data_IF_371656075323
#
_entry.id   IF_371656075323
#
_cell.length_a   1.000
_cell.length_b   1.000
_cell.length_c   1.000
_cell.angle_alpha   90.00
_cell.angle_beta   90.00
_cell.angle_gamma   90.00
#
_symmetry.space_group_name_H-M   'P 1'
#
loop_
_entity.id
_entity.type
_entity.pdbx_description
1 polymer ?
#
# COMPACT_ATOMS: atom_id res chain seq x y z
N UNK A 1 -18.13 -65.33 -56.67
CA UNK A 1 -18.44 -64.19 -55.89
C UNK A 1 -17.61 -62.85 -56.11
N UNK A 2 -16.19 -63.05 -55.70
CA UNK A 2 -14.98 -62.41 -55.97
C UNK A 2 -14.39 -62.23 -57.70
N UNK A 3 -14.34 -63.26 -58.56
CA UNK A 3 -14.26 -62.98 -59.62
C UNK A 3 -14.85 -61.96 -60.68
N UNK A 4 -16.12 -61.72 -60.55
CA UNK A 4 -16.98 -61.12 -61.40
C UNK A 4 -16.80 -59.69 -60.86
N UNK A 5 -16.46 -58.99 -60.43
CA UNK A 5 -16.12 -57.68 -59.57
C UNK A 5 -14.52 -57.35 -59.73
N UNK A 6 -13.78 -58.12 -60.05
CA UNK A 6 -12.18 -57.93 -60.44
C UNK A 6 -12.69 -58.01 -62.27
N UNK A 7 -13.66 -58.85 -62.84
CA UNK A 7 -13.70 -58.44 -64.50
C UNK A 7 -14.69 -57.11 -64.87
N UNK A 8 -15.42 -56.42 -63.56
CA UNK A 8 -16.13 -55.53 -63.64
C UNK A 8 -15.34 -54.60 -63.44
N UNK A 9 -14.43 -54.53 -62.48
CA UNK A 9 -13.54 -53.46 -62.38
C UNK A 9 -12.74 -53.11 -63.59
N UNK A 10 -11.93 -54.09 -64.02
CA UNK A 10 -10.63 -54.23 -64.82
C UNK A 10 -11.59 -53.21 -66.75
N UNK A 11 -12.68 -53.58 -66.53
CA UNK A 11 -13.29 -53.02 -67.85
C UNK A 11 -13.47 -51.48 -67.40
N UNK A 12 -13.80 -50.94 -66.38
CA UNK A 12 -14.47 -50.17 -65.41
C UNK A 12 -13.32 -48.85 -65.74
N UNK A 13 -12.00 -49.41 -65.48
CA UNK A 13 -10.93 -48.92 -65.66
C UNK A 13 -10.03 -48.67 -66.88
N UNK A 14 -10.13 -49.78 -67.83
CA UNK A 14 -10.37 -49.39 -68.98
C UNK A 14 -10.85 -48.12 -70.17
N UNK A 15 -12.12 -48.06 -69.48
CA UNK A 15 -13.27 -47.53 -69.83
C UNK A 15 -12.35 -45.77 -69.31
N UNK A 16 -12.63 -45.78 -68.20
CA UNK A 16 -12.14 -44.36 -68.05
C UNK A 16 -10.55 -43.90 -68.53
N UNK A 17 -9.51 -44.96 -68.75
CA UNK A 17 -7.95 -44.88 -68.99
C UNK A 17 -8.80 -43.97 -70.89
N UNK A 18 -9.32 -44.65 -71.40
CA UNK A 18 -9.44 -44.41 -72.90
C UNK A 18 -10.49 -42.68 -72.67
N UNK A 19 -11.09 -43.19 -72.06
CA UNK A 19 -11.76 -41.54 -71.41
C UNK A 19 -10.87 -40.30 -71.62
N UNK A 20 -10.06 -40.72 -70.65
CA UNK A 20 -8.54 -39.64 -69.97
C UNK A 20 -7.90 -39.63 -70.62
N UNK A 21 -7.42 -40.57 -72.05
CA UNK A 21 -6.37 -40.81 -72.91
C UNK A 21 -6.58 -40.06 -74.13
N UNK A 22 -8.20 -39.64 -74.27
CA UNK A 22 -8.88 -38.90 -75.42
C UNK A 22 -9.51 -37.36 -75.10
N UNK A 23 -9.58 -36.93 -73.72
CA UNK A 23 -9.60 -35.59 -73.16
C UNK A 23 -8.99 -34.60 -73.83
N UNK A 24 -10.24 -33.68 -74.41
CA UNK A 24 -9.67 -32.64 -75.11
C UNK A 24 -9.85 -31.06 -74.43
N UNK A 25 -9.61 -30.74 -73.22
CA UNK A 25 -10.72 -29.58 -72.93
C UNK A 25 -10.27 -28.27 -73.31
N UNK A 26 -9.36 -28.00 -74.78
CA UNK A 26 -9.15 -27.16 -75.15
C UNK A 26 -9.70 -27.15 -76.70
N UNK A 27 -10.76 -26.91 -77.19
CA UNK A 27 -11.13 -26.49 -78.33
C UNK A 27 -10.84 -25.94 -79.27
N UNK A 28 -11.20 -26.45 -80.59
CA UNK A 28 -10.22 -25.68 -81.74
C UNK A 28 -10.19 -23.95 -81.64
N UNK A 29 -11.24 -23.67 -81.25
CA UNK A 29 -11.38 -22.27 -81.19
C UNK A 29 -10.72 -21.77 -80.25
N UNK A 30 -9.92 -22.16 -79.40
CA UNK A 30 -8.76 -21.53 -78.44
C UNK A 30 -7.39 -21.43 -79.24
N UNK A 31 -7.21 -21.97 -80.27
CA UNK A 31 -5.84 -22.17 -81.18
C UNK A 31 -6.40 -21.64 -82.42
N UNK A 32 -7.48 -19.79 -82.76
CA UNK A 32 -7.25 -19.29 -84.00
C UNK A 32 -7.46 -19.73 -85.08
N UNK A 33 -8.00 -19.01 -85.88
CA UNK A 33 -8.69 -19.16 -87.23
C UNK A 33 -7.61 -19.95 -88.35
N UNK A 34 -6.70 -19.30 -88.10
CA UNK A 34 -5.70 -19.89 -89.40
C UNK A 34 -5.00 -21.77 -88.83
N UNK A 35 -5.36 -22.39 -87.94
CA UNK A 35 -4.86 -23.56 -87.79
C UNK A 35 -5.73 -25.49 -88.05
N UNK A 36 -5.17 -26.14 -88.58
CA UNK A 36 -5.84 -27.00 -89.54
C UNK A 36 -6.57 -27.81 -88.12
N UNK A 37 -7.38 -28.51 -88.40
CA UNK A 37 -8.36 -28.84 -87.44
C UNK A 37 -7.68 -30.10 -86.74
N UNK A 38 -6.92 -30.86 -87.57
CA UNK A 38 -6.41 -32.15 -87.22
C UNK A 38 -5.08 -31.63 -85.78
N UNK A 39 -4.58 -30.46 -86.42
CA UNK A 39 -3.49 -29.83 -85.69
C UNK A 39 -3.60 -29.45 -84.53
N UNK A 40 -4.99 -28.76 -84.70
CA UNK A 40 -5.76 -28.13 -83.40
C UNK A 40 -6.22 -28.95 -82.25
N UNK A 41 -6.73 -30.31 -83.00
CA UNK A 41 -6.90 -31.56 -82.10
C UNK A 41 -5.83 -31.98 -81.00
N UNK A 42 -4.68 -32.39 -81.87
CA UNK A 42 -3.43 -32.75 -81.37
C UNK A 42 -3.02 -31.76 -80.25
N UNK A 43 -3.19 -30.62 -80.91
CA UNK A 43 -2.20 -29.52 -80.10
C UNK A 43 -3.07 -29.69 -78.43
N UNK A 44 -4.34 -29.87 -78.77
CA UNK A 44 -5.66 -29.65 -77.76
C UNK A 44 -5.30 -30.77 -77.06
N UNK A 45 -5.13 -31.81 -77.20
CA UNK A 45 -5.10 -32.83 -76.55
C UNK A 45 -3.64 -33.30 -75.42
N UNK A 46 -2.62 -32.21 -76.22
CA UNK A 46 -1.29 -32.14 -75.52
C UNK A 46 -0.94 -30.95 -74.26
N UNK A 47 -1.85 -29.97 -74.59
CA UNK A 47 -1.80 -28.91 -73.50
C UNK A 47 -3.28 -29.12 -72.50
N UNK A 48 -3.85 -29.83 -73.03
CA UNK A 48 -4.70 -30.78 -71.95
C UNK A 48 -3.73 -31.26 -70.68
N UNK A 49 -2.94 -32.21 -71.74
CA UNK A 49 -2.16 -32.94 -70.24
C UNK A 49 -0.84 -32.55 -69.69
N UNK A 50 -0.57 -31.50 -70.04
CA UNK A 50 0.27 -30.30 -69.72
C UNK A 50 -0.69 -29.87 -68.02
N UNK A 51 -2.15 -29.54 -68.70
CA UNK A 51 -2.69 -28.29 -67.55
C UNK A 51 -2.93 -29.44 -66.58
N UNK A 52 -3.67 -30.69 -66.87
CA UNK A 52 -3.46 -31.85 -65.54
C UNK A 52 -2.53 -31.76 -64.92
N UNK A 53 -1.29 -32.13 -65.70
CA UNK A 53 -0.15 -32.30 -64.20
C UNK A 53 0.12 -31.21 -63.82
N UNK A 54 -0.02 -29.91 -64.38
CA UNK A 54 0.47 -28.69 -63.73
C UNK A 54 -0.76 -28.70 -62.43
N UNK A 55 -2.22 -29.05 -62.84
CA UNK A 55 -3.28 -28.81 -61.78
C UNK A 55 -3.06 -29.60 -60.89
N UNK A 56 -2.31 -31.41 -60.98
CA UNK A 56 -2.04 -32.26 -60.04
C UNK A 56 -0.63 -31.48 -59.23
N UNK A 57 0.32 -30.67 -59.75
CA UNK A 57 1.39 -30.61 -59.00
C UNK A 57 0.91 -29.46 -58.41
N UNK A 58 -0.02 -28.50 -58.61
CA UNK A 58 -0.46 -27.24 -57.59
C UNK A 58 -1.40 -27.86 -56.67
N UNK A 59 -2.18 -28.71 -56.86
CA UNK A 59 -2.57 -29.37 -55.77
C UNK A 59 -2.22 -30.20 -54.83
N UNK A 60 -1.01 -30.59 -55.61
CA UNK A 60 -0.22 -31.68 -54.41
C UNK A 60 0.83 -30.36 -53.51
N UNK A 61 1.46 -29.27 -54.12
CA UNK A 61 1.98 -28.03 -53.52
C UNK A 61 0.81 -27.65 -52.18
N UNK A 62 -0.19 -27.35 -52.77
CA UNK A 62 -1.15 -26.98 -51.34
C UNK A 62 -1.11 -27.64 -50.10
N UNK A 63 -1.77 -29.39 -50.74
CA UNK A 63 -1.68 -30.20 -49.86
C UNK A 63 -0.58 -30.74 -48.84
N UNK A 64 0.85 -30.43 -49.41
CA UNK A 64 2.01 -30.57 -48.26
C UNK A 64 1.83 -29.25 -47.78
N UNK A 65 1.70 -28.27 -48.07
CA UNK A 65 1.65 -26.83 -47.42
C UNK A 65 0.96 -26.86 -46.24
N UNK A 66 -0.40 -27.42 -46.61
CA UNK A 66 -1.26 -27.91 -45.13
C UNK A 66 -1.02 -28.70 -44.39
N UNK A 67 -0.46 -29.90 -44.85
CA UNK A 67 0.23 -30.99 -44.06
C UNK A 67 1.47 -30.59 -43.01
N UNK A 68 2.02 -29.66 -43.99
CA UNK A 68 3.84 -29.43 -43.23
C UNK A 68 3.00 -28.10 -42.03
N UNK A 69 2.17 -27.30 -42.19
CA UNK A 69 1.97 -26.45 -41.16
C UNK A 69 1.76 -26.73 -39.34
N UNK A 70 2.75 -26.28 -38.83
CA UNK A 70 2.57 -27.26 -37.40
C UNK A 70 1.02 -26.49 -36.96
N UNK A 71 0.55 -27.32 -36.70
CA UNK A 71 -0.69 -26.75 -35.25
C UNK A 71 -0.31 -26.23 -33.85
N UNK A 72 -0.92 -25.23 -33.98
CA UNK A 72 -0.86 -24.71 -32.03
C UNK A 72 -1.29 -25.05 -31.55
N UNK A 73 -1.31 -25.74 -30.36
CA UNK A 73 -2.11 -26.75 -29.16
C UNK A 73 -2.06 -26.16 -28.28
N UNK A 74 -3.44 -25.54 -28.14
CA UNK A 74 -3.37 -25.48 -26.50
C UNK A 74 -3.49 -26.06 -25.46
N UNK A 75 -2.25 -26.45 -24.40
CA UNK A 75 -2.75 -26.89 -23.36
C UNK A 75 -3.36 -26.29 -22.44
N UNK A 76 -4.10 -27.03 -21.16
CA UNK A 76 -4.74 -26.58 -20.52
C UNK A 76 -4.50 -27.25 -19.75
N UNK A 77 -3.77 -26.75 -18.13
CA UNK A 77 -3.88 -27.13 -16.85
C UNK A 77 -4.81 -26.81 -15.98
N UNK A 78 -5.44 -27.41 -14.95
CA UNK A 78 -6.29 -27.22 -14.40
C UNK A 78 -5.58 -27.29 -12.81
N UNK A 79 -5.19 -26.01 -12.22
CA UNK A 79 -4.85 -25.78 -11.14
C UNK A 79 -3.50 -26.74 -10.41
N UNK A 80 -2.82 -26.20 -11.38
CA UNK A 80 -1.23 -26.35 -11.09
C UNK A 80 -0.38 -26.37 -10.58
N UNK A 81 0.30 -27.13 -9.89
CA UNK A 81 1.12 -26.86 -8.61
C UNK A 81 2.14 -25.37 -8.70
N UNK A 82 2.75 -24.83 -8.19
CA UNK A 82 3.62 -23.65 -8.04
C UNK A 82 4.84 -24.45 -8.76
N UNK A 83 5.63 -25.25 -8.71
CA UNK A 83 6.82 -26.14 -9.37
C UNK A 83 6.94 -26.49 -10.56
N UNK A 84 5.24 -27.14 -11.10
CA UNK A 84 4.60 -27.21 -12.45
C UNK A 84 5.02 -25.71 -13.07
N UNK A 85 3.99 -24.81 -12.31
CA UNK A 85 3.74 -23.49 -13.14
C UNK A 85 5.82 -22.86 -13.46
N UNK A 86 6.19 -22.93 -12.56
CA UNK A 86 7.73 -22.20 -12.48
C UNK A 86 8.60 -22.89 -13.34
N UNK A 87 8.73 -25.01 -13.40
CA UNK A 87 9.14 -25.13 -14.42
C UNK A 87 8.50 -24.93 -16.78
N UNK A 88 6.97 -24.71 -16.37
CA UNK A 88 6.36 -24.42 -17.70
C UNK A 88 6.52 -23.14 -17.97
N UNK A 89 6.61 -21.80 -16.78
CA UNK A 89 7.48 -20.57 -17.16
C UNK A 89 9.07 -20.35 -18.01
N UNK A 90 9.56 -20.85 -17.15
CA UNK A 90 11.39 -21.30 -17.76
C UNK A 90 11.13 -21.99 -19.21
N UNK A 91 10.12 -23.05 -19.16
CA UNK A 91 10.14 -23.29 -21.04
C UNK A 91 9.67 -22.50 -22.04
N UNK A 92 8.56 -22.04 -21.19
CA UNK A 92 7.82 -21.22 -22.37
C UNK A 92 7.27 -19.26 -22.35
N UNK A 93 8.49 -18.92 -21.35
CA UNK A 93 8.09 -17.89 -20.77
C UNK A 93 6.74 -17.11 -21.22
N UNK A 94 6.64 -15.98 -21.82
CA UNK A 94 5.73 -15.12 -21.54
C UNK A 94 4.05 -15.64 -22.51
N UNK A 95 4.65 -16.45 -23.15
CA UNK A 95 3.04 -17.21 -23.90
C UNK A 95 2.67 -18.06 -22.96
N UNK A 96 3.11 -17.93 -21.72
CA UNK A 96 2.14 -18.79 -20.45
C UNK A 96 1.22 -18.26 -19.78
N UNK A 97 -0.10 -18.03 -20.02
CA UNK A 97 -0.94 -17.48 -19.25
C UNK A 97 -1.43 -18.16 -17.90
N UNK A 98 -1.59 -18.08 -16.98
CA UNK A 98 -2.17 -18.26 -15.93
C UNK A 98 -3.08 -17.40 -14.94
N UNK A 99 -4.11 -17.67 -15.39
CA UNK A 99 -5.40 -16.99 -14.87
C UNK A 99 -5.58 -16.99 -13.50
N UNK A 100 -6.05 -16.59 -12.27
CA UNK A 100 -6.12 -16.74 -11.04
C UNK A 100 -7.90 -16.99 -10.88
N UNK A 101 -8.17 -18.30 -10.23
CA UNK A 101 -9.59 -18.65 -10.25
C UNK A 101 -10.17 -17.54 -9.23
N UNK A 102 -9.68 -16.92 -8.20
CA UNK A 102 -10.23 -15.95 -8.14
C UNK A 102 -9.44 -14.59 -8.37
N UNK A 103 -9.89 -13.72 -8.30
CA UNK A 103 -9.11 -12.49 -8.32
C UNK A 103 -8.93 -10.93 -7.56
N UNK A 104 -9.57 -12.00 -6.19
CA UNK A 104 -9.17 -11.07 -5.08
C UNK A 104 -9.06 -11.59 -3.55
N UNK A 105 -8.18 -11.29 -2.66
CA UNK A 105 -7.95 -12.06 -1.11
C UNK A 105 -7.43 -10.76 -0.63
N UNK A 106 -7.90 -11.13 0.79
CA UNK A 106 -7.80 -10.42 2.04
C UNK A 106 -6.54 -10.12 2.24
N UNK A 107 -5.90 -9.48 2.50
CA UNK A 107 -4.20 -9.61 2.69
C UNK A 107 -4.09 -9.96 4.48
N UNK A 108 -4.79 -10.01 5.03
CA UNK A 108 -4.76 -11.30 6.39
C UNK A 108 -4.49 -12.65 6.18
N UNK A 109 -4.76 -13.06 4.73
CA UNK A 109 -4.32 -14.32 4.43
C UNK A 109 -3.20 -14.88 4.19
N UNK A 110 -2.32 -13.92 4.17
CA UNK A 110 -0.60 -14.13 3.22
C UNK A 110 0.45 -12.43 3.89
N UNK A 111 -0.65 -11.56 5.04
CA UNK A 111 0.72 -10.75 5.51
C UNK A 111 0.28 -11.15 7.21
N UNK A 112 1.20 -10.89 7.95
CA UNK A 112 1.32 -10.90 9.05
C UNK A 112 1.67 -10.22 9.91
N UNK A 113 1.56 -8.82 10.47
CA UNK A 113 2.25 -7.64 10.90
C UNK A 113 2.16 -7.39 12.49
N UNK A 114 3.48 -7.09 13.17
CA UNK A 114 3.14 -7.13 14.71
C UNK A 114 3.72 -5.62 14.70
N UNK A 115 2.94 -4.32 14.83
CA UNK A 115 3.73 -3.22 15.22
C UNK A 115 4.15 -3.26 16.64
N UNK A 116 5.21 -2.13 16.69
CA UNK A 116 6.10 -1.80 17.54
C UNK A 116 5.83 -0.53 18.24
N UNK A 117 5.33 -0.60 19.55
CA UNK A 117 4.94 0.86 19.55
C UNK A 117 6.44 1.42 20.67
N UNK A 118 6.50 2.78 20.73
CA UNK A 118 8.12 3.35 21.38
C UNK A 118 7.81 3.13 23.26
N UNK A 119 8.93 3.12 23.88
CA UNK A 119 9.56 2.20 25.17
C UNK A 119 8.26 3.45 25.86
N UNK A 120 8.49 4.71 25.82
CA UNK A 120 8.25 5.67 26.66
C UNK A 120 6.15 5.24 26.68
N UNK A 121 5.82 4.24 25.72
CA UNK A 121 4.45 4.38 25.95
C UNK A 121 4.07 2.83 26.98
N UNK A 122 5.16 1.79 27.21
CA UNK A 122 5.22 0.86 27.85
C UNK A 122 5.75 1.30 29.40
N UNK A 123 6.14 2.65 29.65
CA UNK A 123 7.24 2.37 31.15
C UNK A 123 6.18 3.06 32.19
N UNK A 124 6.56 3.47 33.41
CA UNK A 124 5.67 3.80 34.68
C UNK A 124 5.10 4.97 34.37
N UNK A 125 5.25 6.36 33.56
CA UNK A 125 4.74 7.27 33.34
C UNK A 125 3.22 7.03 32.24
N UNK A 126 2.82 6.01 32.35
CA UNK A 126 1.67 5.61 31.40
C UNK A 126 0.96 4.88 31.78
N UNK A 127 1.62 4.14 33.12
CA UNK A 127 0.46 3.54 34.40
C UNK A 127 -0.23 4.37 34.89
N UNK A 128 -1.55 4.24 35.30
CA UNK A 128 -2.52 4.30 36.36
C UNK A 128 -2.19 4.64 38.08
N UNK A 129 -1.30 3.42 38.11
CA UNK A 129 -1.06 3.90 39.23
C UNK A 129 0.54 4.78 39.77
N UNK A 130 1.30 4.79 38.61
CA UNK A 130 1.89 6.25 38.70
C UNK A 130 1.57 7.30 38.62
N UNK A 131 0.09 7.31 37.95
CA UNK A 131 -0.09 8.95 37.84
C UNK A 131 -0.81 9.05 39.01
N UNK A 132 -1.86 8.46 39.93
CA UNK A 132 -2.27 8.67 40.39
C UNK A 132 -1.72 8.94 41.51
N UNK A 133 -1.13 8.41 42.18
CA UNK A 133 -0.25 8.61 43.28
C UNK A 133 0.43 9.96 43.44
N UNK A 134 0.94 10.67 42.17
CA UNK A 134 1.61 11.73 41.50
C UNK A 134 0.10 12.89 41.27
N UNK A 135 -0.49 12.68 40.84
CA UNK A 135 -1.42 13.68 40.89
C UNK A 135 -2.40 14.01 42.22
N UNK A 136 -2.64 13.42 43.25
CA UNK A 136 -3.24 12.96 44.37
C UNK A 136 -2.35 14.03 44.96
N UNK A 137 -1.33 14.17 44.91
CA UNK A 137 -0.29 14.58 45.76
C UNK A 137 0.31 16.32 45.62
N UNK A 138 0.25 16.38 44.15
CA UNK A 138 0.50 17.66 43.56
C UNK A 138 -0.38 18.87 43.68
N UNK A 139 -2.01 17.88 43.30
CA UNK A 139 -2.86 18.92 42.89
C UNK A 139 -3.10 19.65 44.61
N UNK A 140 -3.30 19.01 45.99
CA UNK A 140 -3.32 19.70 47.00
C UNK A 140 -2.48 21.06 46.95
N UNK A 141 -1.12 21.37 46.38
CA UNK A 141 -0.60 22.31 46.36
C UNK A 141 0.03 22.92 45.41
N UNK A 142 -0.83 23.07 44.59
CA UNK A 142 -0.66 24.24 42.94
C UNK A 142 -0.40 25.41 43.16
N UNK A 143 -0.69 25.81 44.05
CA UNK A 143 -0.60 27.41 45.05
C UNK A 143 0.72 27.81 45.46
N UNK A 144 1.03 26.69 46.11
CA UNK A 144 2.22 26.90 46.74
C UNK A 144 3.62 26.23 45.88
N UNK A 145 3.28 26.74 44.90
CA UNK A 145 4.31 26.68 43.38
C UNK A 145 4.23 28.09 42.59
N UNK A 146 5.59 28.59 42.30
CA UNK A 146 5.70 29.33 41.20
C UNK A 146 5.47 29.00 40.05
N UNK A 147 4.78 30.09 39.05
CA UNK A 147 4.07 29.78 38.17
C UNK A 147 5.25 29.16 36.78
N UNK A 148 6.18 29.09 37.31
CA UNK A 148 7.21 28.51 36.36
C UNK A 148 7.78 27.16 36.80
N UNK A 149 7.12 26.97 37.60
CA UNK A 149 7.43 25.41 38.20
C UNK A 149 6.91 24.32 37.29
N UNK A 150 8.09 23.26 37.09
CA UNK A 150 7.42 22.11 36.67
C UNK A 150 6.13 20.98 36.97
N UNK A 151 6.04 21.16 38.75
CA UNK A 151 5.44 20.34 39.87
C UNK A 151 3.79 20.68 38.91
N UNK A 152 3.60 22.05 38.68
CA UNK A 152 2.14 22.37 38.26
C UNK A 152 1.91 21.87 36.95
N UNK A 153 2.92 21.56 36.52
CA UNK A 153 2.74 20.78 34.14
C UNK A 153 2.96 19.13 34.16
N UNK A 154 3.61 18.76 35.55
CA UNK A 154 3.96 17.20 35.61
C UNK A 154 2.68 16.41 34.91
N UNK A 155 1.88 16.55 36.05
CA UNK A 155 0.85 15.48 36.05
C UNK A 155 -0.11 15.88 34.27
N UNK A 156 -0.23 16.91 33.93
CA UNK A 156 -0.59 17.22 32.57
C UNK A 156 0.26 17.02 31.49
N UNK A 157 1.71 16.57 32.04
CA UNK A 157 2.20 16.14 30.33
C UNK A 157 2.09 15.16 30.89
N UNK A 158 2.27 14.09 31.96
CA UNK A 158 2.34 12.23 32.31
C UNK A 158 0.47 12.45 31.47
N UNK A 159 -0.36 12.83 31.63
CA UNK A 159 -1.55 12.54 31.16
C UNK A 159 -1.87 12.26 29.97
N UNK A 160 -0.97 13.50 29.18
CA UNK A 160 -1.53 13.93 27.67
C UNK A 160 -0.25 12.89 27.09
N UNK A 161 0.90 12.51 27.43
CA UNK A 161 1.65 11.48 27.22
C UNK A 161 1.01 9.97 26.87
N UNK A 162 0.31 9.75 28.28
CA UNK A 162 -0.51 8.23 28.58
C UNK A 162 -1.46 8.45 27.59
N UNK A 163 -2.54 9.63 27.31
CA UNK A 163 -3.57 9.93 26.39
C UNK A 163 -2.86 9.39 24.58
N UNK A 164 -1.67 10.48 24.57
CA UNK A 164 -1.11 9.96 23.04
C UNK A 164 -0.62 8.69 22.95
N UNK A 165 -0.31 8.11 23.45
CA UNK A 165 0.43 6.39 23.81
C UNK A 165 -1.17 5.99 23.16
N UNK A 166 -2.03 5.83 24.12
CA UNK A 166 -3.14 4.95 23.99
C UNK A 166 -3.83 5.50 22.14
N UNK A 167 -4.26 6.58 22.36
CA UNK A 167 -4.71 6.56 20.83
C UNK A 167 -3.47 6.78 19.58
N UNK A 168 -2.29 6.54 19.92
CA UNK A 168 -1.58 6.32 18.66
C UNK A 168 -1.61 5.13 18.56
N UNK A 169 -1.64 4.24 19.49
CA UNK A 169 -1.74 2.47 19.47
C UNK A 169 -3.58 2.26 18.93
N UNK A 170 -3.96 2.85 19.09
CA UNK A 170 -5.47 2.52 18.74
C UNK A 170 -5.43 2.83 17.17
N UNK A 171 -5.16 3.97 16.63
CA UNK A 171 -4.96 4.58 15.69
C UNK A 171 -4.05 3.67 14.73
N UNK A 172 -3.60 2.78 15.13
CA UNK A 172 -2.42 1.95 14.31
C UNK A 172 -3.00 0.36 14.20
N UNK A 173 -3.98 0.41 15.37
CA UNK A 173 -4.63 -1.47 15.33
C UNK A 173 -5.34 -1.08 14.11
N UNK A 174 -6.26 0.36 14.60
CA UNK A 174 -7.27 0.46 13.07
C UNK A 174 -7.18 0.34 11.82
N UNK A 175 -5.88 0.97 11.85
CA UNK A 175 -5.45 1.08 10.03
C UNK A 175 -4.83 -0.03 9.68
N UNK A 176 -4.29 -0.93 10.64
CA UNK A 176 -3.74 -2.39 10.46
C UNK A 176 -4.88 -3.38 9.95
N UNK A 177 -6.24 -2.99 10.83
CA UNK A 177 -6.81 -4.30 11.01
C UNK A 177 -7.82 -3.54 9.35
N UNK A 178 -8.17 -2.27 9.02
CA UNK A 178 -8.09 -1.73 7.73
C UNK A 178 -7.85 -2.44 6.40
N UNK A 179 -6.45 -2.20 6.74
CA UNK A 179 -5.31 -2.69 6.14
C UNK A 179 -5.35 -4.25 5.81
N UNK A 180 -5.29 -5.25 7.12
CA UNK A 180 -5.68 -6.51 6.44
C UNK A 180 -6.89 -7.36 5.92
N UNK A 181 -8.33 -6.12 6.40
CA UNK A 181 -9.27 -6.17 5.23
C UNK A 181 -9.10 -5.97 3.96
N UNK A 182 -8.49 -5.32 3.46
CA UNK A 182 -8.32 -4.79 2.16
C UNK A 182 -8.24 -5.92 1.30
N UNK A 183 -8.62 -5.80 0.11
CA UNK A 183 -8.50 -6.52 -1.18
C UNK A 183 -6.87 -6.53 -1.92
N UNK A 184 -6.08 -7.45 -1.55
CA UNK A 184 -5.21 -7.60 -3.09
C UNK A 184 -5.93 -8.17 -4.03
N UNK A 185 -5.79 -7.31 -5.13
CA UNK A 185 -6.25 -7.80 -6.97
C UNK A 185 -5.46 -8.55 -7.78
N UNK A 186 -5.56 -9.20 -8.53
CA UNK A 186 -4.65 -9.68 -9.36
C UNK A 186 -5.73 -10.78 -10.29
N UNK A 187 -5.60 -10.65 -11.92
CA UNK A 187 -6.13 -11.41 -12.39
C UNK A 187 -5.67 -12.61 -12.65
N UNK A 188 -4.25 -13.03 -12.79
CA UNK A 188 -2.89 -13.40 -13.00
C UNK A 188 -1.62 -13.56 -12.27
N UNK A 189 -1.59 -14.52 -11.96
CA UNK A 189 -0.28 -15.49 -11.19
C UNK A 189 0.89 -14.25 -11.41
N UNK A 190 1.31 -14.02 -10.07
CA UNK A 190 2.70 -13.13 -10.46
C UNK A 190 3.32 -13.52 -9.90
N UNK A 191 4.95 -13.22 -10.86
CA UNK A 191 6.17 -14.09 -10.09
C UNK A 191 6.18 -13.58 -8.35
N UNK A 192 7.00 -14.49 -7.72
CA UNK A 192 7.40 -14.39 -6.60
C UNK A 192 8.09 -12.65 -6.20
N UNK A 193 8.78 -12.51 -7.05
CA UNK A 193 9.49 -10.87 -6.66
C UNK A 193 8.39 -9.33 -7.24
N UNK A 194 7.46 -10.12 -8.13
CA UNK A 194 6.28 -8.66 -8.10
C UNK A 194 5.43 -9.00 -6.93
N UNK A 195 5.12 -10.17 -6.39
CA UNK A 195 4.38 -10.29 -5.83
C UNK A 195 4.56 -9.50 -4.26
N UNK A 196 6.52 -9.90 -3.82
CA UNK A 196 7.03 -9.35 -2.71
C UNK A 196 6.59 -7.60 -2.82
N UNK A 197 7.09 -7.37 -4.16
CA UNK A 197 7.16 -6.04 -4.06
C UNK A 197 6.11 -5.19 -3.88
N UNK A 198 5.12 -5.87 -4.79
CA UNK A 198 3.69 -5.14 -4.56
C UNK A 198 3.27 -5.42 -2.91
N UNK A 199 3.25 -6.41 -2.33
CA UNK A 199 2.77 -6.52 -0.86
C UNK A 199 3.76 -5.32 0.07
N UNK A 200 5.26 -5.21 -0.18
CA UNK A 200 6.16 -4.05 0.57
C UNK A 200 5.51 -2.82 0.49
N UNK A 201 5.24 -2.79 -0.77
CA UNK A 201 4.68 -1.35 -1.47
C UNK A 201 3.29 -0.87 -0.44
N UNK A 202 2.41 -2.05 -0.26
CA UNK A 202 1.22 -1.94 0.31
C UNK A 202 1.07 -1.58 1.62
N UNK A 203 2.30 -2.08 2.38
CA UNK A 203 2.39 -1.80 3.84
C UNK A 203 2.91 -0.84 3.98
N UNK A 204 4.22 -0.13 3.33
CA UNK A 204 4.84 0.63 3.34
C UNK A 204 3.69 1.75 3.32
N UNK A 205 2.91 1.76 2.40
CA UNK A 205 2.23 3.05 2.41
C UNK A 205 1.16 2.97 3.11
N UNK A 206 0.34 1.63 4.02
CA UNK A 206 -0.58 1.95 4.95
C UNK A 206 0.36 2.59 5.86
N UNK A 207 1.95 2.22 6.26
CA UNK A 207 2.30 2.38 7.70
C UNK A 207 2.04 4.25 7.52
N UNK A 208 2.75 5.04 6.33
CA UNK A 208 2.90 5.97 6.07
C UNK A 208 1.45 7.18 6.08
N UNK A 209 0.50 6.50 5.62
CA UNK A 209 -1.28 6.72 5.46
C UNK A 209 -1.25 6.86 7.26
N UNK A 210 -1.04 5.55 8.07
CA UNK A 210 -1.26 5.75 9.28
C UNK A 210 -0.74 6.86 10.03
N UNK A 211 0.53 7.09 9.63
CA UNK A 211 1.06 8.80 10.41
C UNK A 211 0.81 10.14 9.84
N UNK A 212 0.26 10.10 8.97
CA UNK A 212 0.09 10.84 8.31
C UNK A 212 -0.88 11.74 8.88
N UNK A 213 -2.53 10.50 8.80
CA UNK A 213 -3.73 10.69 9.14
C UNK A 213 -3.76 11.02 10.88
N UNK A 214 -2.86 10.17 11.52
CA UNK A 214 -3.14 10.57 13.11
C UNK A 214 -2.46 12.32 13.30
N UNK A 215 -1.35 11.88 12.21
CA UNK A 215 -0.59 13.84 12.34
C UNK A 215 -1.52 14.94 12.56
N UNK A 216 -2.15 14.60 11.22
CA UNK A 216 -3.21 15.81 10.68
C UNK A 216 -3.87 16.11 11.72
N UNK A 217 -4.84 14.70 12.46
CA UNK A 217 -5.80 14.98 13.34
C UNK A 217 -5.42 15.70 14.77
N UNK A 218 -4.38 15.62 15.22
CA UNK A 218 -3.78 16.38 16.32
C UNK A 218 -3.15 17.56 15.47
N UNK A 219 -2.26 18.07 14.72
CA UNK A 219 -1.88 19.24 14.36
C UNK A 219 -3.56 20.01 14.24
N UNK A 220 -4.68 19.53 13.40
CA UNK A 220 -6.00 20.30 13.17
C UNK A 220 -6.35 20.48 14.78
N UNK A 221 -6.13 20.00 16.12
CA UNK A 221 -6.64 20.09 17.06
C UNK A 221 -5.76 21.35 17.52
N UNK A 222 -4.54 20.97 17.37
CA UNK A 222 -3.52 22.13 17.82
C UNK A 222 -3.77 23.75 17.71
N UNK A 223 -3.57 23.49 15.52
CA UNK A 223 -4.00 24.67 15.65
C UNK A 223 -5.53 25.45 15.54
N UNK A 224 -6.43 24.83 15.66
CA UNK A 224 -8.23 25.34 16.65
C UNK A 224 -8.12 25.65 17.65
N UNK A 225 -7.40 25.08 18.90
CA UNK A 225 -7.51 25.13 20.08
C UNK A 225 -6.79 26.46 20.18
N UNK A 226 -5.43 26.95 19.61
CA UNK A 226 -4.39 28.10 19.57
C UNK A 226 -5.01 29.19 18.88
N UNK A 227 -5.68 28.89 17.92
CA UNK A 227 -6.56 30.15 16.91
C UNK A 227 -8.25 30.27 17.27
N UNK A 228 -8.61 30.47 18.43
CA UNK A 228 -9.68 29.92 19.12
C UNK A 228 -9.00 30.62 21.06
N UNK A 229 -8.31 30.77 21.14
CA UNK A 229 -7.19 31.67 22.70
C UNK A 229 -7.79 30.15 23.69
N UNK A 230 -8.00 28.66 23.47
CA UNK A 230 -8.41 28.01 24.61
C UNK A 230 -7.50 27.81 25.19
N UNK A 231 -7.92 27.84 26.72
CA UNK A 231 -7.32 28.27 28.15
C UNK A 231 -6.94 26.42 28.10
N UNK A 232 -5.31 26.30 28.68
CA UNK A 232 -5.19 25.01 28.33
C UNK A 232 -5.58 24.67 30.14
N UNK A 233 -6.05 23.67 30.24
CA UNK A 233 -6.92 23.09 31.36
C UNK A 233 -5.55 23.47 32.95
N UNK A 234 -4.29 23.59 32.59
CA UNK A 234 -2.84 23.64 33.32
C UNK A 234 -2.55 25.12 32.97
N UNK A 235 -3.18 25.89 32.39
CA UNK A 235 -2.98 27.63 32.34
C UNK A 235 -1.43 27.56 31.47
N UNK A 236 -0.65 26.47 30.86
CA UNK A 236 0.28 26.64 30.15
C UNK A 236 0.55 27.69 29.24
N UNK A 237 -0.45 28.05 29.05
CA UNK A 237 -0.71 28.82 27.48
C UNK A 237 -1.25 30.44 27.81
N UNK A 238 -1.91 30.02 28.45
CA UNK A 238 -3.18 31.44 29.23
C UNK A 238 -3.10 31.36 30.35
N UNK A 239 -3.01 31.97 31.19
CA UNK A 239 -3.52 32.19 32.58
C UNK A 239 -5.07 33.41 32.91
N UNK A 240 -5.97 33.27 34.20
CA UNK A 240 -6.56 33.61 34.14
C UNK A 240 -6.20 35.15 35.29
N UNK A 241 -6.92 36.04 34.94
CA UNK A 241 -6.63 37.12 35.82
C UNK A 241 -7.50 38.04 36.65
N UNK A 242 -7.62 37.97 37.94
CA UNK A 242 -8.53 38.83 38.45
C UNK A 242 -7.89 40.26 38.34
N UNK A 243 -8.93 41.39 37.81
CA UNK A 243 -7.92 42.94 37.91
C UNK A 243 -8.78 43.37 39.30
N UNK A 244 -7.71 43.55 40.30
CA UNK A 244 -7.87 44.02 41.62
C UNK A 244 -8.36 45.27 41.64
N UNK A 245 -8.43 46.32 40.50
CA UNK A 245 -8.94 47.45 39.76
C UNK A 245 -10.55 47.52 39.35
N UNK A 246 -11.07 46.48 39.11
CA UNK A 246 -12.62 46.18 38.75
C UNK A 246 -12.91 45.92 40.24
N UNK A 247 -13.71 46.81 40.93
CA UNK A 247 -14.59 47.36 41.85
C UNK A 247 -15.71 46.53 41.42
N UNK A 248 -16.00 45.48 41.92
CA UNK A 248 -17.49 45.28 42.06
C UNK A 248 -18.83 45.07 41.20
N UNK A 249 -18.94 44.56 40.16
CA UNK A 249 -19.97 44.35 39.94
C UNK A 249 -19.98 43.36 38.74
N UNK A 250 -19.09 42.86 37.74
CA UNK A 250 -19.04 42.20 36.76
C UNK A 250 -17.86 41.73 37.08
N UNK A 251 -17.98 40.08 37.25
CA UNK A 251 -16.36 39.43 37.11
C UNK A 251 -16.08 38.52 35.25
N UNK A 252 -15.06 39.65 34.75
CA UNK A 252 -14.67 39.31 33.19
C UNK A 252 -13.57 38.76 33.84
N UNK A 253 -13.42 37.48 33.58
CA UNK A 253 -12.51 37.10 33.99
C UNK A 253 -11.25 37.47 32.55
N UNK A 254 -10.05 38.11 33.27
CA UNK A 254 -9.23 38.59 31.69
C UNK A 254 -8.18 37.24 31.67
N UNK A 255 -8.00 37.20 30.32
CA UNK A 255 -6.86 36.16 30.30
C UNK A 255 -5.90 36.81 29.79
N UNK A 256 -3.79 36.29 30.35
CA UNK A 256 -3.32 36.95 29.48
C UNK A 256 -2.81 35.65 28.88
N UNK A 257 -1.48 35.86 27.86
CA UNK A 257 -0.95 34.75 27.22
C UNK A 257 0.54 34.59 28.38
N UNK A 258 0.90 33.58 28.56
CA UNK A 258 2.30 33.34 29.07
C UNK A 258 3.43 33.10 28.15
N UNK A 259 4.44 34.19 28.46
CA UNK A 259 5.31 34.35 27.80
C UNK A 259 6.54 32.99 28.22
N UNK A 260 7.28 32.48 27.70
CA UNK A 260 8.25 31.82 27.54
C UNK A 260 9.92 32.17 27.41
N UNK A 261 10.85 31.70 26.72
CA UNK A 261 12.16 32.04 26.91
C UNK A 261 12.12 32.43 25.12
N UNK A 262 13.13 33.70 25.25
CA UNK A 262 13.33 34.65 24.19
C UNK A 262 11.97 35.51 23.95
N UNK A 263 11.01 35.88 24.92
CA UNK A 263 10.18 36.85 24.58
C UNK A 263 9.29 36.02 23.95
N UNK A 264 9.03 34.51 23.71
CA UNK A 264 8.11 34.10 23.20
C UNK A 264 7.07 33.91 23.70
N UNK A 265 5.76 34.38 22.83
CA UNK A 265 4.35 34.69 23.30
C UNK A 265 3.18 33.73 22.81
N UNK A 266 2.63 33.15 23.77
CA UNK A 266 1.90 31.95 23.64
C UNK A 266 0.65 32.43 22.53
N UNK A 267 0.50 33.46 22.50
CA UNK A 267 -0.85 34.03 21.75
C UNK A 267 -0.51 34.41 20.06
N UNK A 268 1.28 34.33 20.21
CA UNK A 268 1.61 34.68 18.68
C UNK A 268 2.14 33.33 17.91
N UNK A 269 2.54 32.61 18.65
CA UNK A 269 3.49 31.21 18.58
C UNK A 269 3.49 30.21 19.53
N UNK A 270 2.42 28.98 19.37
CA UNK A 270 2.31 27.68 19.66
C UNK A 270 4.02 27.04 20.32
N UNK A 271 4.70 27.30 19.36
CA UNK A 271 6.36 26.33 20.01
C UNK A 271 6.85 26.95 20.80
N UNK A 272 6.31 27.91 21.69
CA UNK A 272 7.09 28.87 22.81
C UNK A 272 6.98 27.57 23.82
N UNK A 273 8.90 27.56 24.35
CA UNK A 273 9.13 26.70 25.60
C UNK A 273 10.23 27.04 26.14
N UNK A 274 10.15 26.25 27.29
CA UNK A 274 11.29 26.23 28.58
C UNK A 274 11.95 25.44 29.18
N UNK A 275 13.33 25.58 29.24
CA UNK A 275 13.36 24.34 30.22
C UNK A 275 12.78 23.82 31.29
N UNK A 276 11.95 22.87 31.46
CA UNK A 276 11.45 22.24 32.52
C UNK A 276 12.60 22.02 33.74
N UNK A 277 12.16 22.44 34.87
CA UNK A 277 12.34 22.43 35.99
C UNK A 277 11.84 22.81 37.46
N UNK A 278 12.53 22.18 38.76
CA UNK A 278 11.98 22.74 39.96
C UNK A 278 12.10 24.27 40.39
N UNK A 279 11.53 24.94 40.64
CA UNK A 279 11.90 26.13 41.66
C UNK A 279 11.85 25.87 43.02
N UNK A 280 13.26 26.12 43.43
CA UNK A 280 12.81 26.03 44.89
C UNK A 280 13.56 27.24 45.66
N UNK A 281 13.27 27.65 47.08
CA UNK A 281 13.58 28.76 48.04
C UNK A 281 15.17 28.92 48.67
N UNK A 282 15.63 27.29 48.79
CA UNK A 282 17.18 26.62 48.49
C UNK A 282 18.22 27.46 47.33
N UNK A 283 19.21 27.42 47.50
CA UNK A 283 20.54 27.92 46.30
C UNK A 283 20.37 26.10 45.87
N UNK A 284 20.82 25.39 44.84
CA UNK A 284 20.60 26.32 43.49
C UNK A 284 19.05 26.67 43.65
N UNK A 285 18.41 27.69 42.78
CA UNK A 285 16.84 28.42 43.11
C UNK A 285 15.84 27.95 42.11
N UNK A 286 16.69 26.97 40.43
CA UNK A 286 16.07 26.27 39.70
C UNK A 286 16.89 24.68 39.54
N UNK A 287 16.10 23.70 39.70
CA UNK A 287 17.19 22.61 39.75
C UNK A 287 16.02 22.29 38.18
N UNK A 288 17.13 22.13 36.71
CA UNK A 288 16.76 21.88 35.68
C UNK A 288 16.29 20.23 35.41
N UNK A 289 15.40 19.44 34.78
CA UNK A 289 14.87 18.25 34.63
C UNK A 289 15.93 18.13 32.62
N UNK A 290 16.65 17.27 32.73
CA UNK A 290 17.43 16.94 31.77
C UNK A 290 16.28 16.59 30.57
N UNK A 291 16.45 17.35 29.26
CA UNK A 291 15.75 16.47 28.28
C UNK A 291 14.28 16.70 28.35
N UNK A 292 13.86 17.44 29.50
CA UNK A 292 12.52 18.25 29.57
C UNK A 292 12.15 19.39 29.45
N UNK A 293 10.92 19.80 28.64
CA UNK A 293 10.52 21.06 28.93
C UNK A 293 9.18 21.31 28.91
N UNK A 294 8.98 22.68 29.58
CA UNK A 294 7.92 23.53 29.19
C UNK A 294 7.49 23.99 27.84
N UNK A 295 6.00 24.43 27.93
CA UNK A 295 5.83 24.96 26.73
C UNK A 295 4.26 25.33 26.75
N UNK A 296 3.58 26.17 25.72
CA UNK A 296 2.42 26.50 25.30
C UNK A 296 1.41 25.55 25.37
N UNK A 297 1.59 24.29 25.42
CA UNK A 297 0.83 23.11 25.27
C UNK A 297 1.61 21.90 25.49
N UNK A 298 1.01 20.79 26.15
CA UNK A 298 1.80 19.90 26.92
C UNK A 298 2.22 19.02 25.26
N UNK A 299 1.76 18.91 24.14
CA UNK A 299 2.17 18.83 22.76
C UNK A 299 3.31 19.32 22.26
N UNK A 300 3.63 20.76 22.35
CA UNK A 300 4.60 21.66 21.93
C UNK A 300 5.99 20.92 23.07
N UNK A 301 5.45 21.22 24.11
CA UNK A 301 6.71 20.93 25.24
C UNK A 301 7.69 19.22 24.82
N UNK A 302 6.64 18.23 24.53
CA UNK A 302 7.15 17.00 24.38
C UNK A 302 7.99 17.22 23.13
N UNK A 303 7.49 17.56 21.91
CA UNK A 303 8.29 17.45 20.74
C UNK A 303 9.61 18.62 20.61
N UNK A 304 9.60 19.72 21.59
CA UNK A 304 10.89 20.30 21.93
C UNK A 304 11.93 19.12 23.07
N UNK A 305 10.86 19.04 24.04
CA UNK A 305 11.87 17.29 25.09
C UNK A 305 12.67 16.53 24.47
N UNK A 306 14.05 16.26 24.48
CA UNK A 306 14.66 14.57 24.39
C UNK A 306 14.37 13.35 24.99
N UNK A 307 12.92 13.69 25.80
CA UNK A 307 12.56 12.81 26.50
C UNK A 307 13.72 11.36 27.56
N UNK A 308 14.67 12.09 27.46
CA UNK A 308 15.80 11.24 27.93
C UNK A 308 15.82 10.50 29.66
N UNK A 309 15.21 12.29 30.13
CA UNK A 309 14.88 11.98 31.77
C UNK A 309 13.90 10.16 31.76
N UNK A 310 12.62 10.29 31.07
CA UNK A 310 12.29 8.88 31.18
C UNK A 310 13.15 7.42 31.02
N UNK A 311 14.34 7.52 30.60
CA UNK A 311 14.96 6.33 30.61
C UNK A 311 16.44 6.53 31.64
N UNK A 312 16.73 7.74 32.30
CA UNK A 312 17.44 7.56 33.48
C UNK A 312 16.79 7.96 35.10
N UNK A 313 17.47 7.09 35.67
CA UNK A 313 16.96 6.41 36.90
C UNK A 313 17.36 7.45 38.02
N UNK A 314 18.14 8.45 37.58
CA UNK A 314 18.75 8.84 38.53
C UNK A 314 17.70 10.87 38.34
N UNK A 315 17.41 10.92 37.16
CA UNK A 315 16.87 12.06 36.45
C UNK A 315 15.28 11.62 37.31
N UNK A 316 14.82 10.48 36.95
CA UNK A 316 13.26 9.80 37.64
C UNK A 316 13.37 9.99 39.11
N UNK A 317 14.27 9.55 39.75
CA UNK A 317 14.46 9.89 41.47
C UNK A 317 14.63 11.33 41.33
N UNK A 318 15.05 12.30 41.01
CA UNK A 318 14.89 13.82 40.92
C UNK A 318 13.83 14.22 41.22
N UNK A 319 12.77 13.48 39.89
CA UNK A 319 11.14 13.86 39.69
C UNK A 319 10.68 13.38 40.68
N UNK A 320 10.57 12.24 41.79
CA UNK A 320 10.03 11.75 42.57
C UNK A 320 10.09 12.42 44.06
N UNK A 321 11.52 12.95 43.99
CA UNK A 321 12.36 13.55 45.02
C UNK A 321 11.65 14.63 45.38
N UNK A 322 11.25 15.48 44.54
CA UNK A 322 10.53 16.89 44.24
C UNK A 322 9.15 16.75 44.49
N UNK A 323 7.75 15.64 44.19
CA UNK A 323 6.90 15.53 44.04
C UNK A 323 6.48 14.06 45.13
N UNK A 324 6.87 14.03 45.44
CA UNK A 324 6.74 12.94 46.49
C UNK A 324 7.68 13.29 48.11
#
# INVERSE_FOLDING_TARGET
MSDRIKVLSGQVVRLIFTRLANLNIFPLRSFGSRMDRKDAIYLGKITTRFYIVLLIVSVVILALYTAVRPRIITKVFVKPTFNLYSDLRHDHGDALQCRCSYISWTYDNFVHIKPTFHQICSGPFVLEQWRTNITDKLVSDLSAYPMNDYRRFLSSHLQFLSGLCSQTTKSVNRSLAQFLSSFFVTNELLSPELFQTRIESAVDQNRFKASVVFNRALSLLQITNHGNDVISAYGSNFQLIDPWWLNNSYSSAITRAITYDNNCSCALNMSCTTQAGFVTTSLPSFVPIQGLKMGCTPNEAFLASTLECFYNSTCLGLILQYTM
#
